data_IF_428782466446
#
_entry.id   IF_428782466446
#
_cell.length_a   1.000
_cell.length_b   1.000
_cell.length_c   1.000
_cell.angle_alpha   90.00
_cell.angle_beta   90.00
_cell.angle_gamma   90.00
#
_symmetry.space_group_name_H-M   'P 1'
#
loop_
_entity.id
_entity.type
_entity.pdbx_description
1 polymer ?
#
# COMPACT_ATOMS: atom_id res chain seq x y z
N UNK A 1 -30.81 -1.71 13.68
CA UNK A 1 -29.55 -2.42 13.27
C UNK A 1 -28.55 -1.51 13.86
N UNK A 2 -27.03 -2.14 14.31
CA UNK A 2 -26.23 -1.30 15.39
C UNK A 2 -25.39 -0.55 14.17
N UNK A 3 -25.57 0.66 14.63
CA UNK A 3 -24.56 1.72 13.75
C UNK A 3 -23.48 1.28 13.32
N UNK A 4 -22.59 0.56 11.96
CA UNK A 4 -21.41 0.14 12.00
C UNK A 4 -20.53 1.61 11.85
N UNK A 5 -19.99 1.40 12.39
CA UNK A 5 -18.88 2.93 12.44
C UNK A 5 -17.90 3.04 11.65
N UNK A 6 -18.17 3.67 10.35
CA UNK A 6 -17.50 4.31 9.09
C UNK A 6 -16.60 5.50 9.40
N UNK A 7 -15.39 5.56 8.72
CA UNK A 7 -14.62 6.54 8.09
C UNK A 7 -14.13 6.88 6.79
N UNK A 8 -14.12 7.95 6.32
CA UNK A 8 -13.03 8.38 5.57
C UNK A 8 -11.86 8.75 6.04
N UNK A 9 -11.18 8.48 4.92
CA UNK A 9 -9.53 8.59 4.61
C UNK A 9 -9.47 9.51 3.43
N UNK A 10 -9.35 10.65 3.61
CA UNK A 10 -8.78 11.68 2.56
C UNK A 10 -7.64 11.25 2.02
N UNK A 11 -7.12 11.68 0.84
CA UNK A 11 -5.98 12.34 -0.25
C UNK A 11 -5.20 11.06 -0.05
N UNK A 12 -5.55 10.01 -0.26
CA UNK A 12 -5.15 8.82 -0.32
C UNK A 12 -4.43 8.19 -1.70
N UNK A 13 -3.17 8.68 -2.18
CA UNK A 13 -2.52 8.58 -3.16
C UNK A 13 -2.93 6.82 -3.71
N UNK A 14 -2.93 6.88 -5.25
CA UNK A 14 -3.57 5.36 -5.46
C UNK A 14 -2.94 4.99 -7.24
N UNK A 15 -2.23 5.79 -7.96
CA UNK A 15 -1.54 6.43 -8.98
C UNK A 15 -0.46 6.67 -9.65
N UNK A 16 0.46 6.85 -9.71
CA UNK A 16 1.28 7.51 -10.49
C UNK A 16 1.36 7.64 -11.97
N UNK A 17 1.69 8.33 -12.73
CA UNK A 17 2.13 8.26 -14.09
C UNK A 17 3.34 7.27 -14.27
N UNK A 18 4.48 6.49 -15.27
CA UNK A 18 5.36 6.37 -15.24
C UNK A 18 5.11 4.45 -15.56
N UNK A 19 6.78 3.95 -15.28
CA UNK A 19 6.41 2.42 -15.62
C UNK A 19 5.94 1.55 -14.50
N UNK A 20 5.04 0.74 -14.32
CA UNK A 20 4.65 -0.26 -13.24
C UNK A 20 5.31 -1.89 -13.53
N UNK A 21 5.65 -2.57 -11.97
CA UNK A 21 5.66 -3.88 -12.70
C UNK A 21 4.38 -4.61 -11.99
N UNK A 22 3.17 -4.14 -12.59
CA UNK A 22 1.77 -4.88 -12.26
C UNK A 22 1.69 -6.17 -12.48
N UNK A 23 0.75 -6.94 -11.93
CA UNK A 23 0.80 -8.78 -11.52
C UNK A 23 0.12 -9.37 -13.00
N UNK A 24 -0.41 -8.27 -14.06
CA UNK A 24 -0.71 -8.69 -15.47
C UNK A 24 0.68 -8.53 -16.33
N UNK A 25 2.21 -8.21 -16.23
CA UNK A 25 3.00 -7.42 -16.70
C UNK A 25 3.27 -6.41 -16.25
N UNK A 26 4.23 -5.60 -17.22
CA UNK A 26 4.40 -4.21 -17.24
C UNK A 26 3.70 -3.08 -17.84
N UNK A 27 3.26 -2.12 -17.04
CA UNK A 27 2.43 -1.21 -17.35
C UNK A 27 3.12 0.28 -17.08
N UNK A 28 3.20 1.02 -18.78
CA UNK A 28 2.80 2.17 -18.62
C UNK A 28 1.82 2.78 -18.22
N UNK A 29 1.58 4.17 -17.00
CA UNK A 29 0.68 4.71 -17.35
C UNK A 29 0.79 6.33 -17.30
N UNK A 30 -0.10 6.58 -18.27
CA UNK A 30 0.14 8.26 -18.71
C UNK A 30 -1.04 9.11 -18.17
N UNK A 31 -0.61 10.28 -18.24
CA UNK A 31 -1.33 11.17 -18.16
C UNK A 31 -2.95 10.92 -18.64
N UNK A 32 -3.34 10.06 -19.48
CA UNK A 32 -4.43 10.33 -20.61
C UNK A 32 -4.94 9.02 -19.74
N UNK A 33 -4.39 7.89 -18.93
CA UNK A 33 -4.56 6.79 -18.23
C UNK A 33 -5.59 7.32 -16.81
N UNK A 34 -4.76 8.33 -16.56
CA UNK A 34 -5.15 9.37 -15.29
C UNK A 34 -6.64 10.04 -15.26
N UNK A 35 -6.60 10.87 -16.53
CA UNK A 35 -7.49 11.79 -16.94
C UNK A 35 -8.87 10.21 -17.31
N UNK A 36 -8.73 9.28 -17.81
CA UNK A 36 -9.56 8.07 -18.38
C UNK A 36 -10.43 8.04 -16.71
N UNK A 37 -9.66 7.54 -15.74
CA UNK A 37 -10.00 7.77 -14.62
C UNK A 37 -11.20 8.36 -13.94
N UNK A 38 -10.50 9.41 -13.83
CA UNK A 38 -11.73 10.58 -13.36
C UNK A 38 -13.05 10.81 -14.00
N UNK A 39 -12.58 10.58 -15.31
CA UNK A 39 -13.63 10.74 -16.45
C UNK A 39 -14.98 9.83 -15.89
N UNK A 40 -14.18 8.81 -16.10
CA UNK A 40 -14.97 6.97 -16.19
C UNK A 40 -16.15 7.69 -14.73
N UNK A 41 -15.17 7.57 -13.35
CA UNK A 41 -15.86 7.85 -12.47
C UNK A 41 -16.56 8.57 -12.28
N UNK A 42 -16.78 9.39 -13.08
CA UNK A 42 -17.64 10.79 -13.02
C UNK A 42 -18.98 10.88 -13.76
N UNK A 43 -18.21 10.02 -14.63
CA UNK A 43 -19.68 9.50 -15.72
C UNK A 43 -20.13 8.31 -15.15
N UNK A 44 -19.71 7.93 -14.17
CA UNK A 44 -20.97 6.47 -13.60
C UNK A 44 -20.54 4.96 -13.86
N UNK A 45 -19.14 5.02 -14.70
CA UNK A 45 -18.82 4.04 -15.52
C UNK A 45 -18.28 2.69 -14.35
N UNK A 46 -18.03 3.22 -13.27
CA UNK A 46 -17.64 2.41 -12.03
C UNK A 46 -17.64 3.18 -10.79
N UNK A 47 -17.26 2.21 -9.92
CA UNK A 47 -17.80 2.97 -8.28
C UNK A 47 -16.38 1.84 -7.84
N UNK A 48 -15.14 2.41 -7.84
CA UNK A 48 -14.13 1.23 -7.06
C UNK A 48 -14.41 0.97 -5.78
N UNK A 49 -14.67 -0.33 -5.87
CA UNK A 49 -14.44 -1.06 -3.91
C UNK A 49 -13.37 -1.52 -3.50
N UNK A 50 -13.25 -1.04 -2.20
CA UNK A 50 -11.95 -1.30 -1.27
C UNK A 50 -12.37 -2.37 -1.05
N UNK A 51 -11.14 -3.53 -0.91
CA UNK A 51 -10.66 -4.64 -0.46
C UNK A 51 -9.49 -4.83 -0.02
N UNK A 52 -9.63 -5.90 0.68
CA UNK A 52 -8.24 -6.86 1.37
C UNK A 52 -7.58 -7.41 0.38
N UNK A 53 -6.49 -7.15 0.23
CA UNK A 53 -5.63 -7.80 -0.95
C UNK A 53 -6.01 -8.41 -2.20
N UNK A 54 -5.32 -8.41 -3.38
CA UNK A 54 -5.62 -9.11 -4.59
C UNK A 54 -6.57 -10.50 -4.23
N UNK A 55 -5.87 -11.60 -3.35
CA UNK A 55 -6.35 -12.56 -3.38
C UNK A 55 -6.60 -13.12 -2.41
N UNK A 56 -7.62 -14.09 -1.71
CA UNK A 56 -7.98 -14.49 -0.89
C UNK A 56 -8.83 -15.72 -0.89
N UNK A 57 -9.32 -16.62 0.38
CA UNK A 57 -10.06 -17.57 0.44
C UNK A 57 -11.60 -17.43 0.09
N UNK A 58 -11.84 -16.23 0.21
CA UNK A 58 -13.13 -15.73 0.14
C UNK A 58 -13.38 -15.61 -1.25
N UNK A 59 -12.64 -14.98 -1.81
CA UNK A 59 -12.84 -14.86 -3.89
C UNK A 59 -13.42 -13.72 -4.16
N UNK A 60 -14.53 -14.41 -4.74
CA UNK A 60 -15.79 -12.95 -5.08
C UNK A 60 -16.62 -13.17 -3.99
N UNK A 61 -16.72 -14.05 -2.54
CA UNK A 61 -17.59 -13.69 -1.27
C UNK A 61 -17.18 -12.63 -0.73
N UNK A 62 -15.75 -12.28 -0.93
CA UNK A 62 -14.76 -11.34 -0.38
C UNK A 62 -16.14 -9.81 0.00
N UNK A 63 -15.88 -9.55 1.28
CA UNK A 63 -16.60 -7.82 1.58
C UNK A 63 -16.00 -6.69 0.94
N UNK A 64 -16.95 -6.04 0.22
CA UNK A 64 -16.46 -4.60 -0.11
C UNK A 64 -16.05 -3.77 1.25
N UNK A 65 -15.35 -3.44 1.40
CA UNK A 65 -14.61 -2.49 2.82
C UNK A 65 -15.25 -1.08 2.81
N UNK A 66 -15.90 -0.57 1.72
CA UNK A 66 -16.00 0.77 1.43
C UNK A 66 -16.27 0.78 0.27
N UNK A 67 -15.48 2.09 -0.79
CA UNK A 67 -15.57 2.79 -1.98
C UNK A 67 -14.38 3.69 -2.29
N UNK A 68 -13.97 3.95 -3.48
CA UNK A 68 -13.11 4.97 -3.32
C UNK A 68 -13.86 6.24 -4.30
N UNK A 69 -14.15 7.32 -4.05
CA UNK A 69 -14.19 8.86 -4.37
C UNK A 69 -13.52 9.71 -4.51
N UNK A 70 -14.18 10.92 -5.13
CA UNK A 70 -13.38 12.00 -4.97
C UNK A 70 -12.53 12.18 -5.51
N UNK A 71 -12.33 11.35 -6.81
CA UNK A 71 -11.36 10.96 -7.50
C UNK A 71 -10.43 12.52 -8.11
N UNK A 72 -9.40 12.72 -8.29
CA UNK A 72 -8.68 13.43 -9.09
C UNK A 72 -6.99 13.58 -8.83
N UNK A 73 -6.50 14.29 -9.74
CA UNK A 73 -5.26 14.14 -10.45
C UNK A 73 -4.23 15.69 -9.40
N UNK A 74 -3.44 15.14 -8.69
CA UNK A 74 -2.51 16.12 -8.22
C UNK A 74 -1.33 16.29 -8.86
N UNK A 75 -1.02 17.51 -8.98
CA UNK A 75 0.89 17.17 -9.67
C UNK A 75 1.08 17.24 -11.56
N UNK A 76 -0.37 16.50 -12.00
CA UNK A 76 -0.69 16.22 -13.26
C UNK A 76 0.05 14.89 -13.53
N UNK A 77 0.65 14.21 -12.20
CA UNK A 77 1.10 12.81 -11.83
C UNK A 77 0.77 11.82 -11.44
N UNK A 78 0.01 12.09 -10.57
CA UNK A 78 -0.28 11.39 -9.26
C UNK A 78 -1.92 11.58 -9.39
N UNK A 79 -3.02 10.39 -9.42
CA UNK A 79 -3.99 10.11 -8.61
C UNK A 79 -4.27 10.02 -7.57
N UNK A 80 -4.93 11.02 -6.92
CA UNK A 80 -5.46 10.56 -5.14
C UNK A 80 -6.63 10.77 -5.22
N UNK A 81 -7.12 9.44 -4.14
CA UNK A 81 -9.02 9.68 -3.54
C UNK A 81 -9.36 9.64 -2.20
N UNK A 82 -10.77 9.28 -1.84
CA UNK A 82 -11.00 9.34 -0.67
C UNK A 82 -11.66 8.18 -0.76
N UNK A 83 -11.10 7.75 0.08
CA UNK A 83 -11.48 5.87 0.96
C UNK A 83 -12.88 6.04 1.49
N UNK A 84 -13.88 5.77 1.12
CA UNK A 84 -15.64 6.09 1.99
C UNK A 84 -15.64 5.36 2.73
N UNK A 85 -16.52 5.13 3.41
CA UNK A 85 -17.24 4.11 4.80
C UNK A 85 -16.22 2.79 4.68
N UNK A 86 -15.17 3.19 5.07
CA UNK A 86 -14.19 1.95 5.50
C UNK A 86 -14.52 1.69 7.13
N UNK A 87 -15.05 0.95 7.68
CA UNK A 87 -15.47 0.39 9.22
C UNK A 87 -13.93 0.74 9.27
N UNK A 88 -14.72 1.44 10.81
CA UNK A 88 -12.86 2.12 11.95
C UNK A 88 -12.24 1.00 12.08
N UNK A 89 -12.80 -0.08 12.36
CA UNK A 89 -11.39 -1.04 13.03
C UNK A 89 -10.41 -1.51 11.82
N UNK A 90 -10.89 -1.77 10.75
CA UNK A 90 -9.91 -1.34 9.78
C UNK A 90 -9.23 -0.18 9.12
N UNK A 91 -10.03 0.62 9.49
CA UNK A 91 -9.13 2.03 9.15
C UNK A 91 -8.48 2.24 10.42
N UNK A 92 -8.10 1.80 11.76
CA UNK A 92 -7.40 1.88 13.16
C UNK A 92 -6.12 1.16 12.88
N UNK A 93 -6.39 -0.04 11.77
CA UNK A 93 -5.29 -1.02 11.19
C UNK A 93 -4.36 -0.94 9.88
N UNK A 94 -4.54 0.53 9.19
CA UNK A 94 -4.27 0.39 7.85
C UNK A 94 -2.98 0.72 7.94
N UNK A 95 -2.64 1.73 8.23
CA UNK A 95 -0.76 1.97 8.79
C UNK A 95 0.21 0.93 8.64
N UNK A 96 -0.12 -0.45 9.88
CA UNK A 96 0.53 -0.81 10.18
C UNK A 96 0.37 -2.06 9.44
N UNK A 97 -0.91 -2.51 9.33
CA UNK A 97 -0.99 -3.93 8.71
C UNK A 97 -1.13 -3.96 6.68
N UNK A 98 -1.36 -2.76 6.59
CA UNK A 98 -2.09 -2.56 5.10
C UNK A 98 -1.51 -1.26 4.77
N UNK A 99 -0.05 -0.99 4.92
CA UNK A 99 1.03 0.08 4.74
C UNK A 99 0.79 0.54 3.44
N UNK A 100 1.04 -0.49 2.34
CA UNK A 100 0.62 -0.33 0.84
C UNK A 100 -0.95 -0.87 0.59
N UNK A 101 -1.41 -0.30 -0.82
CA UNK A 101 -2.32 -0.41 -1.76
C UNK A 101 -2.33 -0.56 -3.23
N UNK A 102 -2.58 -0.79 -3.99
CA UNK A 102 -2.79 -1.49 -4.97
C UNK A 102 -4.11 -0.97 -6.03
N UNK A 103 -4.29 -0.52 -7.23
CA UNK A 103 -5.33 -0.33 -8.16
C UNK A 103 -5.88 -1.80 -8.94
N UNK A 104 -6.90 -1.39 -9.28
CA UNK A 104 -7.16 -2.69 -10.19
C UNK A 104 -7.96 -1.85 -11.35
N UNK A 105 -7.50 -2.34 -12.59
CA UNK A 105 -8.49 -0.90 -13.48
C UNK A 105 -8.55 -2.29 -14.58
N UNK A 106 -9.89 -1.43 -15.43
CA UNK A 106 -9.58 -2.65 -16.71
C UNK A 106 -9.23 -1.07 -17.91
N UNK A 107 -8.69 -1.74 -18.66
CA UNK A 107 -8.13 -1.07 -19.64
C UNK A 107 -8.55 -1.66 -20.74
N UNK A 108 -9.00 -0.26 -21.71
CA UNK A 108 -9.41 -0.36 -22.87
C UNK A 108 -10.83 -1.20 -23.08
N UNK A 109 -12.04 -0.53 -21.82
CA UNK A 109 -13.19 -1.07 -21.43
C UNK A 109 -13.71 0.16 -22.27
N UNK A 110 -14.89 -1.05 -22.91
CA UNK A 110 -15.92 -0.14 -24.35
C UNK A 110 -17.32 -0.49 -23.13
N UNK A 111 -17.65 0.33 -22.68
CA UNK A 111 -19.03 0.61 -22.42
C UNK A 111 -19.99 0.42 -23.05
N UNK A 112 -21.61 0.26 -22.63
CA UNK A 112 -22.76 -0.14 -23.15
C UNK A 112 -23.27 0.70 -24.46
N UNK A 113 -22.44 1.90 -24.52
CA UNK A 113 -23.50 3.36 -25.49
C UNK A 113 -22.31 2.76 -26.12
N UNK A 114 -20.91 2.20 -26.40
CA UNK A 114 -19.98 1.98 -27.62
C UNK A 114 -18.80 2.60 -27.37
N UNK A 115 -18.75 3.86 -26.28
CA UNK A 115 -17.40 4.43 -26.01
C UNK A 115 -16.39 3.59 -25.21
N UNK A 116 -15.52 3.58 -25.88
CA UNK A 116 -13.88 3.13 -25.05
C UNK A 116 -13.64 3.98 -24.26
N UNK A 117 -13.10 3.33 -22.88
CA UNK A 117 -12.28 4.19 -21.90
C UNK A 117 -10.90 3.22 -21.97
N UNK A 118 -9.66 4.36 -21.94
CA UNK A 118 -8.64 3.68 -21.91
C UNK A 118 -8.34 2.84 -20.49
N UNK A 119 -8.90 3.63 -19.69
CA UNK A 119 -8.66 3.29 -18.35
C UNK A 119 -9.50 3.46 -17.16
N UNK A 120 -10.27 2.16 -16.48
CA UNK A 120 -11.39 2.64 -15.68
C UNK A 120 -10.99 1.85 -14.28
N UNK A 121 -10.77 2.77 -13.35
CA UNK A 121 -10.34 1.91 -11.73
C UNK A 121 -11.83 1.56 -11.51
N UNK A 122 -11.55 0.12 -11.02
CA UNK A 122 -12.97 -0.42 -10.25
C UNK A 122 -12.30 -1.28 -9.11
N UNK A 123 -11.50 -0.95 -8.76
CA UNK A 123 -11.26 -1.34 -6.85
C UNK A 123 -9.88 -0.79 -6.92
N UNK A 124 -9.55 -0.77 -5.57
CA UNK A 124 -8.17 -1.04 -4.60
C UNK A 124 -7.96 -1.48 -3.53
N UNK A 125 -7.19 -2.83 -3.88
CA UNK A 125 -6.86 -3.65 -2.84
C UNK A 125 -5.82 -3.08 -1.62
N UNK A 126 -5.83 -3.05 0.00
CA UNK A 126 -5.18 -3.04 0.83
C UNK A 126 -4.29 -3.83 0.85
N UNK A 127 -3.12 -3.41 1.06
CA UNK A 127 -1.88 -4.79 0.90
C UNK A 127 -0.89 -4.51 2.50
N UNK A 128 -0.87 -5.69 2.61
CA UNK A 128 -0.03 -5.99 3.95
C UNK A 128 1.41 -6.54 3.45
N UNK A 129 1.63 -7.31 3.39
CA UNK A 129 2.70 -8.18 3.40
C UNK A 129 3.37 -8.49 1.65
N UNK A 130 2.26 -8.13 0.94
CA UNK A 130 1.97 -7.85 -0.26
C UNK A 130 2.95 -7.09 -1.17
N UNK A 131 3.75 -6.50 -1.80
CA UNK A 131 4.11 -5.63 -2.64
C UNK A 131 3.46 -4.78 -3.63
N UNK A 132 2.92 -3.55 -3.69
CA UNK A 132 2.29 -2.61 -4.61
C UNK A 132 3.22 -2.93 -6.26
N UNK A 133 2.48 -2.51 -6.93
CA UNK A 133 2.65 -2.35 -8.15
C UNK A 133 3.67 -1.51 -8.59
N UNK A 134 2.73 0.09 -7.97
CA UNK A 134 3.79 1.00 -8.01
C UNK A 134 4.32 1.50 -6.37
N UNK A 135 5.37 1.52 -6.79
CA UNK A 135 6.72 1.50 -5.70
C UNK A 135 7.36 2.85 -5.01
N UNK A 136 6.68 4.25 -5.95
CA UNK A 136 6.68 5.53 -5.57
C UNK A 136 5.37 6.20 -4.57
N UNK A 137 4.37 5.30 -4.58
CA UNK A 137 3.51 5.86 -3.87
C UNK A 137 4.10 5.93 -2.11
N UNK A 138 3.79 7.03 -1.14
CA UNK A 138 3.92 6.99 0.00
C UNK A 138 3.33 6.19 0.64
N UNK A 139 4.10 5.64 2.25
CA UNK A 139 2.98 4.70 2.89
C UNK A 139 1.73 5.98 3.33
N UNK A 140 0.92 4.30 4.03
CA UNK A 140 -0.42 5.24 4.77
C UNK A 140 -0.08 5.50 6.33
N UNK A 141 1.37 5.35 6.43
CA UNK A 141 1.73 5.80 8.21
C UNK A 141 1.90 7.13 8.02
N UNK A 142 1.82 7.99 6.94
CA UNK A 142 1.52 9.26 6.76
C UNK A 142 0.31 9.62 6.93
N UNK A 143 -0.36 9.74 8.12
CA UNK A 143 -1.79 10.06 8.62
C UNK A 143 -2.00 11.85 8.33
N UNK A 144 -1.34 12.39 8.53
CA UNK A 144 -1.32 13.55 8.98
C UNK A 144 -1.15 14.29 7.38
N UNK A 145 -0.63 13.59 6.08
CA UNK A 145 -0.88 14.18 5.15
C UNK A 145 -1.56 13.88 4.34
N UNK A 146 -2.40 12.73 4.57
CA UNK A 146 -3.64 12.01 4.70
C UNK A 146 -4.93 13.02 4.71
N UNK A 147 -4.98 13.30 6.04
CA UNK A 147 -6.14 14.05 6.53
C UNK A 147 -5.57 15.54 6.11
N UNK A 148 -4.64 15.98 5.44
CA UNK A 148 -4.57 17.71 5.06
C UNK A 148 -4.13 18.42 6.56
N UNK A 149 -3.42 17.51 7.15
CA UNK A 149 -3.20 18.07 8.41
C UNK A 149 -1.42 18.84 8.06
N UNK A 150 -1.01 19.75 8.37
CA UNK A 150 0.37 20.27 7.97
C UNK A 150 1.28 20.14 9.00
N UNK A 151 1.86 18.73 9.47
CA UNK A 151 2.85 18.64 10.33
C UNK A 151 4.20 19.22 10.14
N UNK A 152 4.62 20.02 10.31
CA UNK A 152 6.24 20.54 10.08
C UNK A 152 7.02 19.83 11.35
N UNK A 153 7.55 18.52 10.60
CA UNK A 153 8.85 18.16 10.97
C UNK A 153 9.10 16.41 11.45
N UNK A 154 10.15 15.88 10.71
CA UNK A 154 11.24 15.04 11.23
C UNK A 154 10.47 13.40 10.94
N UNK A 155 11.48 13.07 9.82
CA UNK A 155 11.62 11.74 9.34
C UNK A 155 13.29 11.50 8.88
N UNK A 156 14.08 11.18 9.71
CA UNK A 156 15.14 10.66 8.91
C UNK A 156 15.26 9.70 8.41
N UNK A 157 15.46 9.83 7.24
CA UNK A 157 14.83 7.96 6.50
C UNK A 157 16.46 7.54 6.84
N UNK A 158 16.34 6.31 7.49
CA UNK A 158 17.05 5.66 7.39
C UNK A 158 17.02 4.69 6.53
N UNK A 159 17.96 4.05 5.48
CA UNK A 159 18.17 3.16 4.64
C UNK A 159 18.59 2.30 4.86
N UNK A 160 17.85 1.07 5.07
CA UNK A 160 19.12 -0.36 5.48
C UNK A 160 18.82 -1.01 4.34
N UNK A 161 19.81 -0.77 3.56
CA UNK A 161 19.95 -1.70 2.50
C UNK A 161 20.39 -3.12 2.91
N UNK A 162 20.29 -4.20 2.61
CA UNK A 162 20.51 -5.31 2.52
C UNK A 162 21.46 -5.39 1.19
N UNK A 163 22.65 -5.74 1.51
CA UNK A 163 22.75 -6.23 0.18
C UNK A 163 23.58 -7.52 0.45
N UNK A 164 23.33 -8.34 -0.41
CA UNK A 164 23.61 -9.87 -0.17
C UNK A 164 25.20 -9.92 0.02
N UNK A 165 25.30 -10.67 1.49
CA UNK A 165 26.66 -10.13 1.79
C UNK A 165 27.45 -11.49 1.19
N UNK A 166 28.63 -10.59 1.32
CA UNK A 166 30.09 -11.50 0.45
C UNK A 166 30.21 -13.17 1.27
N UNK A 167 30.85 -13.99 0.53
CA UNK A 167 31.07 -14.92 1.42
C UNK A 167 32.61 -14.35 2.73
N UNK A 168 32.96 -13.73 2.60
CA UNK A 168 33.67 -12.66 3.63
C UNK A 168 32.71 -11.88 4.66
N UNK A 169 31.87 -11.50 4.17
CA UNK A 169 30.80 -11.05 5.37
C UNK A 169 29.98 -12.06 6.21
N UNK A 170 29.81 -13.41 5.50
CA UNK A 170 29.18 -14.27 6.06
C UNK A 170 30.00 -14.89 6.68
N UNK A 171 31.48 -15.11 6.72
CA UNK A 171 31.96 -15.72 7.99
C UNK A 171 32.61 -14.69 9.15
N UNK A 172 32.40 -13.44 8.89
CA UNK A 172 32.73 -12.46 9.74
C UNK A 172 31.84 -12.29 10.39
N UNK A 173 30.30 -12.36 10.03
CA UNK A 173 29.38 -12.21 11.06
C UNK A 173 29.01 -13.77 11.49
N UNK A 174 29.30 -14.88 11.44
CA UNK A 174 29.56 -16.25 12.26
C UNK A 174 30.22 -15.87 12.62
N UNK A 175 31.61 -15.59 13.02
CA UNK A 175 32.66 -15.42 13.93
C UNK A 175 32.39 -14.05 14.89
N UNK A 176 31.52 -13.28 14.76
CA UNK A 176 31.03 -12.41 16.04
C UNK A 176 30.13 -13.35 16.55
N UNK A 177 28.55 -13.81 15.64
CA UNK A 177 27.80 -14.70 16.20
C UNK A 177 28.68 -15.87 17.69
N UNK A 178 29.57 -16.35 17.43
CA UNK A 178 30.41 -17.48 17.68
C UNK A 178 30.75 -16.99 19.59
N UNK A 179 31.85 -15.25 18.67
CA UNK A 179 32.20 -14.94 20.08
C UNK A 179 30.90 -14.38 21.10
N UNK A 180 29.99 -13.69 20.46
CA UNK A 180 28.69 -12.85 21.36
C UNK A 180 27.89 -14.67 22.35
N UNK A 181 27.97 -15.68 21.60
CA UNK A 181 27.41 -16.92 22.33
C UNK A 181 28.81 -17.55 23.49
N UNK A 182 30.12 -17.37 23.01
CA UNK A 182 31.11 -17.61 24.40
C UNK A 182 30.77 -16.59 25.35
N UNK A 183 30.98 -15.05 25.28
CA UNK A 183 30.85 -14.31 26.16
C UNK A 183 29.49 -14.22 27.10
N UNK A 184 28.18 -14.46 26.35
CA UNK A 184 26.95 -15.07 27.27
C UNK A 184 27.30 -16.26 28.02
N UNK A 185 28.07 -17.40 27.31
CA UNK A 185 28.06 -18.43 28.06
C UNK A 185 29.04 -17.82 29.96
N UNK A 186 30.10 -17.36 29.23
CA UNK A 186 30.76 -16.61 30.28
C UNK A 186 30.17 -15.88 31.26
N UNK A 187 29.22 -15.30 30.75
CA UNK A 187 28.42 -14.18 32.08
C UNK A 187 26.98 -15.19 32.94
N UNK A 188 26.65 -16.13 32.08
CA UNK A 188 26.35 -17.14 32.94
C UNK A 188 26.58 -18.32 34.22
N UNK A 189 28.11 -18.35 33.64
CA UNK A 189 29.19 -19.31 34.41
C UNK A 189 28.88 -18.55 36.05
N UNK A 190 29.31 -16.25 35.61
CA UNK A 190 29.91 -15.98 36.98
C UNK A 190 28.58 -15.95 38.22
N UNK A 191 27.24 -16.34 37.73
CA UNK A 191 26.35 -15.82 38.72
C UNK A 191 25.86 -17.40 39.51
N UNK A 192 26.40 -18.20 39.81
CA UNK A 192 26.87 -19.48 39.97
C UNK A 192 28.03 -19.87 40.67
N UNK A 193 27.83 -18.94 42.18
CA UNK A 193 28.86 -19.18 43.03
C UNK A 193 27.74 -19.59 43.92
N UNK A 194 27.39 -20.66 44.68
CA UNK A 194 26.89 -20.65 46.05
C UNK A 194 27.81 -20.27 46.95
N UNK A 195 26.99 -19.94 48.29
CA UNK A 195 27.70 -19.64 49.71
C UNK A 195 27.69 -21.34 50.19
#
# INVERSE_FOLDING_TARGET
MPAVHVVSIPNVPLLHTGEHDASTGPWTVTADDLRSIVDAHTAGIATPILKLGHQGPMRDAAPALGSVTALRIVGGTQLVGTLTGVPRAIAGVLARAYPQRSVECLLDHTDRAGRTWPCVLVGVALLGATHPAVKELETLDDVCHLYGVDVAAAACRVVIASAHPSAADRARAVALARARRTRSARSVSYERTPS
#
